data_IF_290253079832
#
_entry.id   IF_290253079832
#
_cell.length_a   1.000
_cell.length_b   1.000
_cell.length_c   1.000
_cell.angle_alpha   90.00
_cell.angle_beta   90.00
_cell.angle_gamma   90.00
#
_symmetry.space_group_name_H-M   'P 1'
#
loop_
_entity.id
_entity.type
_entity.pdbx_description
1 polymer ?
#
# COMPACT_ATOMS: atom_id res chain seq x y z
N UNK A 1 -29.51 -14.82 -25.68
CA UNK A 1 -28.57 -15.05 -23.91
C UNK A 1 -29.68 -14.82 -23.51
N UNK A 2 -29.71 -15.72 -22.36
CA UNK A 2 -30.88 -15.92 -20.80
C UNK A 2 -30.22 -15.08 -19.89
N UNK A 3 -30.67 -14.06 -19.64
CA UNK A 3 -30.22 -13.25 -18.34
C UNK A 3 -30.93 -14.60 -17.35
N UNK A 4 -29.34 -14.50 -16.61
CA UNK A 4 -29.68 -15.49 -15.24
C UNK A 4 -30.34 -14.67 -14.45
N UNK A 5 -31.73 -14.74 -14.10
CA UNK A 5 -32.52 -13.79 -13.47
C UNK A 5 -32.02 -14.17 -11.95
N UNK A 6 -31.08 -13.10 -10.79
CA UNK A 6 -30.42 -13.50 -9.69
C UNK A 6 -31.63 -13.54 -8.83
N UNK A 7 -32.21 -14.34 -8.10
CA UNK A 7 -33.54 -14.43 -6.90
C UNK A 7 -33.04 -13.18 -6.26
N UNK A 8 -31.83 -12.77 -5.87
CA UNK A 8 -31.48 -11.40 -4.89
C UNK A 8 -31.47 -10.76 -5.92
N UNK A 9 -31.38 -9.64 -5.40
CA UNK A 9 -31.13 -8.59 -5.29
C UNK A 9 -29.92 -7.89 -4.93
N UNK A 10 -28.78 -6.58 -5.64
CA UNK A 10 -27.92 -6.40 -5.51
C UNK A 10 -27.75 -6.43 -3.42
N UNK A 11 -28.45 -5.22 -3.16
CA UNK A 11 -28.52 -4.97 -1.74
C UNK A 11 -28.59 -6.27 -0.95
N UNK A 12 -29.38 -7.31 -1.45
CA UNK A 12 -29.96 -8.69 -0.93
C UNK A 12 -28.07 -9.54 -0.88
N UNK A 13 -27.44 -9.54 -2.05
CA UNK A 13 -26.31 -10.19 -1.86
C UNK A 13 -25.17 -9.66 -0.88
N UNK A 14 -25.16 -8.19 -0.95
CA UNK A 14 -24.15 -7.78 -0.20
C UNK A 14 -24.59 -7.92 1.55
N UNK A 15 -26.17 -7.77 1.94
CA UNK A 15 -26.14 -8.60 3.20
C UNK A 15 -25.83 -9.82 3.34
N UNK A 16 -26.23 -10.56 2.87
CA UNK A 16 -25.78 -12.02 3.07
C UNK A 16 -24.47 -12.16 3.36
N UNK A 17 -23.68 -11.83 2.41
CA UNK A 17 -22.47 -11.75 2.50
C UNK A 17 -21.67 -11.37 3.79
N UNK A 18 -22.07 -10.00 3.90
CA UNK A 18 -21.91 -9.72 5.18
C UNK A 18 -21.78 -10.35 6.16
N UNK A 19 -23.50 -10.74 6.41
CA UNK A 19 -24.19 -11.96 7.54
C UNK A 19 -23.27 -13.03 8.10
N UNK A 20 -22.65 -13.84 6.84
CA UNK A 20 -21.79 -14.75 6.88
C UNK A 20 -20.36 -14.29 7.34
N UNK A 21 -19.89 -13.30 7.21
CA UNK A 21 -18.32 -13.38 7.58
C UNK A 21 -18.62 -12.40 9.21
N UNK A 22 -19.79 -11.73 9.49
CA UNK A 22 -20.21 -11.63 10.94
C UNK A 22 -20.10 -12.19 11.68
N UNK A 23 -21.10 -13.51 11.40
CA UNK A 23 -21.19 -14.61 12.11
C UNK A 23 -20.01 -15.31 12.16
N UNK A 24 -19.36 -16.01 11.09
CA UNK A 24 -17.58 -16.25 11.29
C UNK A 24 -16.94 -15.53 12.37
N UNK A 25 -17.17 -14.54 12.01
CA UNK A 25 -15.90 -13.54 12.76
C UNK A 25 -16.19 -13.19 13.81
N UNK A 26 -17.71 -13.22 14.41
CA UNK A 26 -18.58 -12.77 15.78
C UNK A 26 -17.91 -11.27 16.03
N UNK A 27 -17.82 -10.69 14.81
CA UNK A 27 -17.65 -9.29 14.86
C UNK A 27 -19.22 -8.47 14.25
N UNK A 28 -19.10 -7.14 14.02
CA UNK A 28 -20.36 -6.20 13.69
C UNK A 28 -19.39 -5.57 12.52
N UNK A 29 -20.15 -5.46 10.90
CA UNK A 29 -19.54 -4.72 9.73
C UNK A 29 -20.39 -3.61 9.37
N UNK A 30 -19.90 -2.53 9.17
CA UNK A 30 -20.79 -1.11 8.79
C UNK A 30 -20.76 -1.01 7.31
N UNK A 31 -21.33 -1.16 6.40
CA UNK A 31 -21.20 -1.00 5.37
C UNK A 31 -21.78 0.64 4.67
N UNK A 32 -20.49 1.31 3.56
CA UNK A 32 -20.58 2.28 3.69
C UNK A 32 -20.45 2.68 1.93
N UNK A 33 -20.86 3.28 1.19
CA UNK A 33 -21.19 3.29 -0.13
C UNK A 33 -20.29 4.66 -0.40
N UNK A 34 -19.66 4.95 -1.35
CA UNK A 34 -18.80 6.53 -1.67
C UNK A 34 -18.98 6.77 -3.51
N UNK A 35 -19.33 7.19 -3.96
CA UNK A 35 -18.90 7.75 -5.65
C UNK A 35 -17.14 7.64 -5.83
N UNK A 36 -16.49 7.86 -4.75
CA UNK A 36 -14.82 7.57 -4.98
C UNK A 36 -14.83 6.53 -5.64
N UNK A 37 -13.23 6.28 -6.37
CA UNK A 37 -13.12 4.93 -7.21
C UNK A 37 -12.48 4.11 -5.90
N UNK A 38 -12.55 3.91 -4.90
CA UNK A 38 -11.71 3.24 -3.97
C UNK A 38 -12.93 2.23 -3.33
N UNK A 39 -12.29 1.12 -2.53
CA UNK A 39 -12.65 0.49 -1.16
C UNK A 39 -11.65 0.35 -0.39
N UNK A 40 -12.29 0.18 1.09
CA UNK A 40 -11.31 0.13 1.81
C UNK A 40 -12.00 -0.37 3.27
N UNK A 41 -11.00 -1.24 4.10
CA UNK A 41 -11.34 -1.94 5.33
C UNK A 41 -10.83 -1.44 6.77
N UNK A 42 -11.44 -0.65 7.75
CA UNK A 42 -10.60 -0.04 8.69
C UNK A 42 -11.62 -0.96 10.03
N UNK A 43 -11.04 -1.27 10.72
CA UNK A 43 -11.01 -2.22 11.90
C UNK A 43 -11.09 -0.65 13.34
N UNK A 44 -12.44 -0.70 13.74
CA UNK A 44 -12.68 0.19 15.00
C UNK A 44 -12.46 -0.51 16.48
N UNK A 45 -11.47 -0.67 17.49
CA UNK A 45 -11.45 -0.60 18.54
C UNK A 45 -12.25 0.33 19.09
N UNK A 46 -13.65 0.31 19.08
CA UNK A 46 -14.37 1.13 19.96
C UNK A 46 -15.21 0.76 21.03
N UNK A 47 -15.03 1.65 22.41
CA UNK A 47 -15.75 1.11 23.42
C UNK A 47 -17.13 1.65 23.27
N UNK A 48 -17.60 2.56 22.98
CA UNK A 48 -18.56 2.89 22.43
C UNK A 48 -19.63 2.35 22.17
N UNK A 49 -19.69 1.54 21.60
CA UNK A 49 -20.77 0.41 21.26
C UNK A 49 -20.85 -0.15 22.08
N UNK A 50 -20.63 -0.57 22.96
CA UNK A 50 -20.13 -2.08 24.05
C UNK A 50 -21.05 -1.64 25.13
N UNK A 51 -22.31 -1.59 25.38
CA UNK A 51 -22.74 -1.36 26.50
C UNK A 51 -23.26 -2.68 26.81
N UNK A 52 -22.93 -3.88 26.71
CA UNK A 52 -23.25 -5.13 27.04
C UNK A 52 -21.90 -6.12 27.08
N UNK A 53 -21.18 -6.25 25.87
CA UNK A 53 -20.25 -6.94 25.39
C UNK A 53 -18.52 -6.68 24.84
N UNK A 54 -17.97 -6.42 25.60
CA UNK A 54 -16.84 -5.68 25.48
C UNK A 54 -15.83 -6.46 24.86
N UNK A 55 -16.09 -7.45 23.77
CA UNK A 55 -15.55 -8.16 23.04
C UNK A 55 -16.08 -7.98 20.86
N UNK A 56 -16.60 -7.01 21.05
CA UNK A 56 -17.20 -7.03 19.41
C UNK A 56 -16.42 -6.24 18.63
N UNK A 57 -15.25 -6.72 17.84
CA UNK A 57 -14.64 -5.79 17.01
C UNK A 57 -16.10 -5.09 15.89
N UNK A 58 -16.01 -4.11 15.37
CA UNK A 58 -16.71 -3.16 14.72
C UNK A 58 -15.52 -2.91 13.55
N UNK A 59 -15.96 -3.77 12.13
CA UNK A 59 -15.11 -3.20 10.99
C UNK A 59 -16.19 -2.42 9.95
N UNK A 60 -15.44 -1.25 9.45
CA UNK A 60 -16.25 -0.34 8.65
C UNK A 60 -15.75 -0.48 7.32
N UNK A 61 -16.57 -1.07 6.31
CA UNK A 61 -15.89 -1.34 4.78
C UNK A 61 -16.51 0.23 4.31
N UNK A 62 -15.92 0.55 3.37
CA UNK A 62 -16.32 1.50 2.90
C UNK A 62 -16.11 1.04 0.88
N UNK A 63 -17.31 1.05 0.56
CA UNK A 63 -17.25 0.68 -1.28
C UNK A 63 -17.37 1.70 -2.30
N UNK A 64 -16.62 1.59 -3.20
CA UNK A 64 -16.38 2.62 -4.06
C UNK A 64 -17.35 1.92 -5.20
N UNK A 65 -16.85 3.02 -6.61
CA UNK A 65 -17.34 2.59 -8.12
C UNK A 65 -16.17 2.27 -8.55
N UNK A 66 -15.45 1.64 -9.10
CA UNK A 66 -14.06 1.27 -10.19
C UNK A 66 -14.96 0.98 -11.67
N UNK A 67 -14.38 1.47 -12.39
CA UNK A 67 -15.12 1.39 -13.53
C UNK A 67 -14.26 -0.02 -14.32
N UNK A 68 -15.45 -1.14 -14.83
CA UNK A 68 -15.42 -2.32 -14.99
C UNK A 68 -15.48 -3.52 -14.14
N UNK A 69 -15.61 -2.94 -12.78
CA UNK A 69 -15.45 -3.91 -11.17
C UNK A 69 -16.56 -3.72 -10.92
N UNK A 70 -17.38 -5.03 -11.00
CA UNK A 70 -18.35 -5.16 -9.93
C UNK A 70 -18.49 -4.81 -8.51
N UNK A 71 -19.65 -3.69 -7.53
CA UNK A 71 -19.67 -4.00 -6.24
C UNK A 71 -19.47 -4.60 -5.48
N UNK A 72 -20.24 -5.66 -5.94
CA UNK A 72 -19.89 -6.98 -5.09
C UNK A 72 -18.44 -7.67 -5.14
N UNK A 73 -18.01 -7.74 -5.59
CA UNK A 73 -16.30 -8.16 -6.27
C UNK A 73 -15.54 -7.26 -5.22
N UNK A 74 -15.48 -5.81 -5.05
CA UNK A 74 -14.86 -4.87 -4.15
C UNK A 74 -15.58 -5.23 -3.15
N UNK A 75 -17.09 -5.75 -2.41
CA UNK A 75 -17.26 -5.92 -1.38
C UNK A 75 -16.73 -7.48 -0.79
N UNK A 76 -16.58 -8.19 -1.70
CA UNK A 76 -15.94 -9.47 -1.22
C UNK A 76 -14.68 -9.26 -1.11
N UNK A 77 -13.78 -8.70 -1.69
CA UNK A 77 -12.54 -7.92 -1.31
C UNK A 77 -12.20 -7.98 -0.68
N UNK A 78 -12.95 -6.71 0.53
CA UNK A 78 -12.67 -6.07 1.65
C UNK A 78 -13.69 -7.32 3.06
N UNK A 79 -14.60 -7.93 2.92
CA UNK A 79 -15.17 -8.62 3.48
C UNK A 79 -13.46 -10.03 3.67
N UNK A 80 -12.74 -9.92 2.81
CA UNK A 80 -11.53 -10.78 2.93
C UNK A 80 -10.63 -10.69 3.56
N UNK A 81 -10.14 -9.40 3.61
CA UNK A 81 -9.62 -8.36 5.11
C UNK A 81 -10.37 -8.77 5.92
N UNK A 82 -11.03 -9.27 6.65
CA UNK A 82 -11.82 -9.57 8.00
C UNK A 82 -11.74 -10.94 7.96
N UNK A 83 -12.47 -11.76 7.09
CA UNK A 83 -12.43 -13.17 7.17
C UNK A 83 -11.11 -13.94 7.60
N UNK A 84 -9.97 -13.16 6.93
CA UNK A 84 -9.17 -13.95 7.00
C UNK A 84 -7.75 -12.81 7.82
N UNK A 85 -8.16 -12.30 8.64
CA UNK A 85 -7.53 -11.08 9.62
C UNK A 85 -6.53 -10.79 9.27
N UNK A 86 -6.60 -9.75 8.03
CA UNK A 86 -4.95 -9.62 7.60
C UNK A 86 -4.38 -8.76 8.23
N UNK A 87 -3.36 -8.95 8.27
CA UNK A 87 -2.47 -8.45 9.60
C UNK A 87 -2.23 -6.84 9.36
N UNK A 88 -2.57 -5.97 8.78
CA UNK A 88 -2.21 -4.44 8.33
C UNK A 88 -1.98 -3.69 9.64
N UNK A 89 -2.56 -3.80 10.84
CA UNK A 89 -1.88 -3.43 11.91
C UNK A 89 -0.51 -4.00 12.83
N UNK A 90 -0.12 -4.33 12.21
CA UNK A 90 1.02 -5.58 12.67
C UNK A 90 2.14 -5.26 11.52
N UNK A 91 2.01 -4.89 10.16
CA UNK A 91 2.27 -4.28 8.93
C UNK A 91 3.08 -3.04 9.48
N UNK A 92 1.88 -2.36 9.62
CA UNK A 92 2.44 -0.80 9.78
C UNK A 92 2.82 -0.45 10.77
N UNK A 93 3.13 -1.45 11.95
CA UNK A 93 4.49 -1.04 12.98
C UNK A 93 5.71 -2.05 12.18
N UNK A 94 5.51 -2.41 11.83
CA UNK A 94 6.68 -3.23 11.28
C UNK A 94 7.23 -2.48 10.31
N UNK A 95 6.28 -1.34 9.35
CA UNK A 95 7.26 -0.75 8.11
C UNK A 95 7.55 0.33 8.77
N UNK A 96 6.70 0.93 9.76
CA UNK A 96 7.36 1.95 10.98
C UNK A 96 8.90 1.95 11.26
N UNK A 97 8.59 1.19 11.91
CA UNK A 97 9.99 0.16 12.17
C UNK A 97 11.31 0.63 11.05
N UNK A 98 11.14 0.02 10.17
CA UNK A 98 11.70 0.07 8.88
C UNK A 98 12.40 1.22 8.76
N UNK A 99 11.38 2.07 8.57
CA UNK A 99 11.34 3.88 8.01
C UNK A 99 12.06 4.62 9.01
N UNK A 100 11.87 4.27 10.31
CA UNK A 100 12.81 4.97 11.31
C UNK A 100 14.24 4.69 11.44
N UNK A 101 14.62 4.38 10.27
CA UNK A 101 16.14 3.53 10.34
C UNK A 101 16.94 4.81 9.16
N UNK A 102 16.03 5.04 8.48
CA UNK A 102 16.62 6.14 7.03
C UNK A 102 16.58 8.01 7.73
N UNK A 103 17.56 8.32 7.18
CA UNK A 103 18.22 9.83 8.19
C UNK A 103 17.88 10.27 7.23
N UNK A 104 16.44 10.62 7.21
CA UNK A 104 15.94 11.45 5.51
C UNK A 104 14.70 12.48 6.18
N UNK A 105 14.27 13.69 5.27
CA UNK A 105 13.18 14.48 5.77
C UNK A 105 11.65 13.25 5.90
N UNK A 106 10.79 13.94 6.84
CA UNK A 106 9.59 13.70 6.47
C UNK A 106 8.72 13.20 5.71
N UNK A 107 8.66 13.89 4.84
CA UNK A 107 8.23 13.62 3.05
C UNK A 107 8.70 12.71 2.61
N UNK A 108 10.49 12.67 2.81
CA UNK A 108 10.77 11.61 1.95
C UNK A 108 10.28 9.94 3.09
N UNK A 109 10.39 9.84 4.37
CA UNK A 109 10.12 9.20 4.88
C UNK A 109 8.43 8.54 4.64
N UNK A 110 8.07 9.63 4.14
CA UNK A 110 6.18 9.27 3.93
C UNK A 110 6.65 8.46 2.92
N UNK A 111 7.00 8.87 2.08
CA UNK A 111 6.89 8.23 0.55
C UNK A 111 8.06 6.63 1.00
N UNK A 112 8.69 6.77 1.80
CA UNK A 112 9.54 5.08 1.97
C UNK A 112 8.18 4.54 2.72
N UNK A 113 7.01 4.88 3.02
CA UNK A 113 6.66 4.19 3.92
C UNK A 113 5.52 3.79 2.79
N UNK A 114 4.62 4.61 2.37
CA UNK A 114 4.10 4.15 1.17
C UNK A 114 4.74 3.07 0.19
N UNK A 115 5.97 3.31 -0.22
CA UNK A 115 6.26 2.08 -0.56
C UNK A 115 6.47 0.78 -0.34
N UNK A 116 6.71 0.51 0.95
CA UNK A 116 6.74 -0.65 1.74
C UNK A 116 5.15 -0.90 2.11
N UNK A 117 4.35 0.08 2.34
CA UNK A 117 2.89 -0.28 2.37
C UNK A 117 1.87 -0.91 1.45
N UNK A 118 2.59 -0.47 0.06
CA UNK A 118 2.25 -0.73 -1.00
C UNK A 118 2.68 -2.43 -1.70
N UNK A 119 3.56 -2.27 -1.12
CA UNK A 119 3.96 -3.89 -1.10
C UNK A 119 3.33 -4.69 -0.32
N UNK A 120 3.14 -4.86 0.85
CA UNK A 120 2.01 -5.38 2.02
C UNK A 120 0.80 -5.35 1.00
N UNK A 121 0.18 -4.35 0.87
CA UNK A 121 -1.46 -4.12 0.45
C UNK A 121 -1.69 -5.50 -0.63
N UNK A 122 -0.56 -5.39 -1.88
CA UNK A 122 -0.40 -6.03 -3.17
C UNK A 122 -0.49 -7.98 -2.84
N UNK A 123 0.61 -8.03 -1.77
CA UNK A 123 0.65 -9.52 -1.14
C UNK A 123 -0.51 -9.84 -0.91
N UNK A 124 -0.84 -9.03 -0.09
CA UNK A 124 -2.25 -9.65 1.10
C UNK A 124 -3.59 -9.86 0.03
N UNK A 125 -3.67 -8.95 -0.47
CA UNK A 125 -4.94 -8.73 -1.58
C UNK A 125 -4.45 -10.00 -2.52
N UNK A 126 -3.14 -10.49 -2.56
CA UNK A 126 -3.36 -11.98 -3.09
C UNK A 126 -3.95 -12.95 -2.51
N UNK A 127 -3.06 -12.71 -1.39
CA UNK A 127 -3.79 -13.47 -0.29
C UNK A 127 -5.11 -14.13 -0.24
N UNK A 128 -6.07 -13.02 -0.08
CA UNK A 128 -7.03 -13.15 0.51
C UNK A 128 -8.00 -13.27 -0.56
N UNK A 129 -7.36 -12.56 -1.76
CA UNK A 129 -8.57 -12.85 -2.71
C UNK A 129 -8.66 -14.21 -3.38
N UNK A 130 -7.15 -15.16 -3.26
CA UNK A 130 -7.36 -16.31 -3.20
C UNK A 130 -7.85 -16.97 -2.72
N UNK A 131 -8.05 -17.18 -0.63
CA UNK A 131 -8.84 -17.80 -0.11
C UNK A 131 -9.99 -17.64 -0.04
N UNK A 132 -10.74 -16.20 -0.65
CA UNK A 132 -11.96 -15.73 -0.69
C UNK A 132 -12.38 -16.88 -1.88
N UNK A 133 -11.46 -17.02 -3.14
CA UNK A 133 -11.58 -18.13 -4.77
C UNK A 133 -11.97 -19.23 -4.03
N UNK A 134 -11.19 -19.84 -2.59
CA UNK A 134 -11.75 -20.55 -2.38
C UNK A 134 -12.91 -20.86 -1.34
N UNK A 135 -13.49 -20.34 -0.94
CA UNK A 135 -14.20 -20.22 0.10
C UNK A 135 -15.94 -20.23 -1.09
N UNK A 136 -15.89 -19.31 -2.37
CA UNK A 136 -16.70 -19.28 -3.19
C UNK A 136 -16.13 -19.44 -4.21
N UNK A 137 -16.05 -20.19 -4.87
CA UNK A 137 -15.73 -20.41 -6.61
C UNK A 137 -16.32 -19.57 -7.91
N UNK A 138 -17.53 -18.73 -7.45
CA UNK A 138 -18.38 -17.32 -8.28
C UNK A 138 -16.87 -16.47 -7.93
N UNK A 139 -16.12 -16.31 -6.56
CA UNK A 139 -15.21 -15.16 -6.38
C UNK A 139 -13.97 -15.63 -7.19
N UNK A 140 -13.31 -16.47 -7.02
CA UNK A 140 -12.31 -16.46 -8.12
C UNK A 140 -12.41 -16.29 -9.44
N UNK A 141 -13.35 -16.09 -10.23
CA UNK A 141 -13.96 -15.96 -11.54
C UNK A 141 -14.10 -14.48 -11.75
N UNK A 142 -14.80 -13.96 -10.39
CA UNK A 142 -14.64 -12.29 -10.59
C UNK A 142 -13.61 -11.38 -10.67
N UNK A 143 -12.62 -11.90 -9.35
CA UNK A 143 -11.38 -11.21 -9.00
C UNK A 143 -10.07 -11.74 -9.72
N UNK A 144 -10.18 -12.46 -10.68
CA UNK A 144 -9.54 -12.55 -12.13
C UNK A 144 -10.09 -11.99 -12.69
N UNK A 145 -11.33 -11.57 -13.30
CA UNK A 145 -11.64 -10.79 -14.08
C UNK A 145 -11.47 -9.39 -14.11
N UNK A 146 -11.57 -8.63 -12.56
CA UNK A 146 -11.25 -7.37 -12.04
C UNK A 146 -9.53 -7.33 -12.10
N UNK A 147 -8.84 -8.07 -11.86
CA UNK A 147 -7.80 -7.73 -11.66
C UNK A 147 -6.74 -7.38 -13.39
N UNK A 148 -7.37 -8.53 -14.44
CA UNK A 148 -7.08 -8.41 -15.87
C UNK A 148 -7.94 -7.00 -16.27
N UNK A 149 -8.99 -6.37 -15.77
CA UNK A 149 -9.58 -5.33 -16.08
C UNK A 149 -8.53 -3.76 -15.74
N UNK A 150 -8.48 -4.48 -14.33
CA UNK A 150 -7.65 -3.30 -13.68
C UNK A 150 -6.01 -3.15 -14.27
N UNK A 151 -5.06 -4.32 -14.89
CA UNK A 151 -4.36 -4.47 -15.42
C UNK A 151 -4.20 -4.21 -17.04
N UNK A 152 -5.42 -3.83 -17.37
CA UNK A 152 -5.57 -3.23 -18.89
C UNK A 152 -5.40 -1.60 -18.67
N UNK A 153 -6.07 -1.41 -17.68
CA UNK A 153 -6.38 0.03 -17.33
C UNK A 153 -5.24 0.70 -17.08
N UNK A 154 -3.66 -0.02 -16.21
CA UNK A 154 -2.88 0.42 -15.96
C UNK A 154 -2.06 0.73 -16.89
N UNK A 155 -1.72 -0.16 -17.65
CA UNK A 155 -0.22 -0.73 -18.42
C UNK A 155 -1.07 -0.57 -20.51
N UNK A 156 -2.36 -0.68 -20.62
CA UNK A 156 -2.45 -0.95 -22.24
C UNK A 156 -2.43 0.56 -22.24
N UNK A 157 -1.52 0.47 -23.65
CA UNK A 157 -1.39 1.44 -24.20
C UNK A 157 -0.73 3.02 -23.68
N UNK A 158 -0.39 2.82 -22.28
CA UNK A 158 0.83 4.17 -21.86
C UNK A 158 1.85 4.29 -22.36
N UNK A 159 2.23 4.97 -22.75
CA UNK A 159 4.36 4.99 -23.41
C UNK A 159 4.84 4.77 -22.12
N UNK A 160 6.05 4.21 -22.35
CA UNK A 160 7.22 4.09 -21.05
C UNK A 160 6.67 3.23 -20.26
N UNK A 161 5.44 2.22 -20.16
CA UNK A 161 4.86 1.39 -19.25
C UNK A 161 6.51 0.35 -19.05
N UNK A 162 7.01 -0.15 -20.17
CA UNK A 162 8.25 -1.08 -19.38
C UNK A 162 9.23 -0.61 -19.05
N UNK A 163 9.69 0.53 -19.20
CA UNK A 163 10.40 1.02 -18.57
C UNK A 163 10.47 1.38 -16.71
N UNK A 164 9.44 1.37 -16.72
CA UNK A 164 8.89 2.03 -15.43
C UNK A 164 8.36 0.92 -14.68
N UNK A 165 8.16 -0.48 -15.01
CA UNK A 165 7.75 -1.72 -14.83
C UNK A 165 9.24 -2.47 -14.83
N UNK A 166 10.58 -2.29 -15.05
CA UNK A 166 11.53 -2.70 -14.80
C UNK A 166 12.35 -2.28 -14.05
N UNK A 167 11.75 -0.94 -13.65
CA UNK A 167 12.49 -0.45 -12.56
C UNK A 167 12.20 -0.11 -10.90
N UNK A 168 10.59 0.24 -11.40
CA UNK A 168 9.93 0.06 -9.79
C UNK A 168 9.69 -1.72 -9.45
N UNK A 169 9.85 -1.78 -8.29
CA UNK A 169 9.48 -3.15 -7.89
C UNK A 169 7.88 -3.28 -7.32
N UNK A 170 7.27 -2.00 -7.46
CA UNK A 170 5.81 -1.55 -6.60
C UNK A 170 5.36 -2.30 -8.26
N UNK A 171 5.55 -1.84 -9.27
CA UNK A 171 4.99 -1.66 -10.23
C UNK A 171 5.24 -3.58 -11.28
N UNK A 172 6.02 -3.63 -11.14
CA UNK A 172 6.85 -5.25 -11.26
C UNK A 172 6.24 -6.13 -10.10
N UNK A 173 5.50 -5.47 -8.70
CA UNK A 173 4.36 -6.58 -8.05
C UNK A 173 2.99 -6.62 -8.36
N UNK A 174 2.92 -5.47 -9.28
CA UNK A 174 1.31 -5.42 -9.89
C UNK A 174 1.68 -5.97 -11.17
N UNK A 175 1.99 -5.94 -11.43
CA UNK A 175 2.36 -6.66 -13.30
C UNK A 175 2.24 -7.93 -13.30
N UNK A 176 2.89 -8.81 -12.26
CA UNK A 176 2.87 -10.19 -11.60
C UNK A 176 1.48 -10.24 -11.46
N UNK A 177 0.90 -9.55 -10.73
CA UNK A 177 -0.65 -9.81 -9.97
C UNK A 177 -1.78 -9.72 -10.75
N UNK A 178 -1.32 -8.82 -11.35
CA UNK A 178 -2.49 -8.55 -12.40
C UNK A 178 -2.32 -8.83 -14.23
N UNK A 179 -1.31 -10.28 -14.20
CA UNK A 179 -1.04 -10.69 -15.01
C UNK A 179 -1.15 -10.32 -16.24
N UNK A 180 0.41 -9.44 -16.22
CA UNK A 180 0.88 -8.64 -17.01
C UNK A 180 2.58 -8.99 -16.68
N UNK A 181 2.70 -10.04 -15.98
CA UNK A 181 4.23 -10.68 -15.75
C UNK A 181 5.50 -10.90 -16.93
N UNK A 182 4.58 -11.14 -18.13
CA UNK A 182 5.52 -11.15 -19.53
C UNK A 182 6.23 -9.92 -19.32
N UNK A 183 5.50 -8.42 -19.16
CA UNK A 183 6.25 -7.53 -19.62
C UNK A 183 7.09 -7.15 -18.09
N UNK A 184 7.63 -7.79 -17.38
CA UNK A 184 9.06 -8.07 -16.44
C UNK A 184 9.44 -9.17 -15.65
N UNK A 185 9.13 -10.04 -17.15
CA UNK A 185 10.24 -11.35 -17.32
C UNK A 185 11.46 -11.05 -17.17
N UNK A 186 12.25 -10.22 -17.53
CA UNK A 186 13.34 -9.37 -17.81
C UNK A 186 13.75 -9.04 -16.48
N UNK A 187 13.14 -8.96 -15.34
CA UNK A 187 13.38 -8.33 -14.24
C UNK A 187 13.97 -9.22 -13.14
N UNK A 188 15.46 -8.64 -12.47
CA UNK A 188 15.66 -9.85 -11.99
C UNK A 188 14.82 -10.00 -10.59
N UNK A 189 13.79 -9.92 -10.50
CA UNK A 189 13.03 -9.86 -8.94
C UNK A 189 11.77 -10.25 -9.74
N UNK A 190 11.55 -10.78 -10.85
CA UNK A 190 10.46 -11.73 -11.47
C UNK A 190 10.16 -12.97 -10.63
N UNK A 191 11.63 -13.64 -10.73
CA UNK A 191 11.08 -14.55 -10.10
C UNK A 191 10.65 -14.78 -8.56
N UNK A 192 11.53 -14.22 -7.96
CA UNK A 192 10.96 -13.79 -6.22
C UNK A 192 9.42 -13.49 -6.37
N UNK A 193 9.27 -12.08 -6.88
CA UNK A 193 8.06 -12.15 -6.81
C UNK A 193 7.05 -12.87 -7.49
N UNK A 194 7.30 -13.42 -8.08
CA UNK A 194 6.31 -14.16 -8.57
C UNK A 194 6.60 -15.69 -7.70
N UNK A 195 6.72 -16.08 -7.24
CA UNK A 195 7.40 -17.08 -6.25
C UNK A 195 6.44 -16.22 -4.78
N UNK A 196 6.89 -15.59 -4.35
CA UNK A 196 6.60 -14.95 -2.85
C UNK A 196 4.76 -14.92 -3.64
N UNK A 197 4.40 -14.40 -4.96
CA UNK A 197 2.66 -14.75 -5.01
C UNK A 197 2.15 -15.46 -5.09
N UNK A 198 3.00 -17.08 -5.44
CA UNK A 198 2.31 -18.21 -5.43
C UNK A 198 2.45 -18.51 -3.78
N UNK A 199 3.72 -18.39 -3.29
CA UNK A 199 3.67 -19.29 -1.85
C UNK A 199 2.81 -18.79 -0.77
N UNK A 200 2.47 -16.85 -1.12
CA UNK A 200 1.25 -16.69 -0.13
C UNK A 200 0.37 -17.26 -0.27
N UNK A 201 -0.37 -17.78 -1.74
CA UNK A 201 -1.54 -18.44 -1.66
C UNK A 201 -1.83 -19.52 -0.68
N UNK A 202 -3.31 -19.08 0.16
CA UNK A 202 -3.59 -20.35 1.26
C UNK A 202 -2.51 -20.32 2.62
N UNK A 203 -1.97 -18.82 2.74
CA UNK A 203 -1.04 -19.02 4.29
C UNK A 203 -1.73 -18.13 5.06
N UNK A 204 -1.71 -18.31 6.57
CA UNK A 204 -2.45 -17.90 7.59
C UNK A 204 -1.83 -15.80 7.52
N UNK A 205 -2.58 -15.36 8.34
CA UNK A 205 -2.37 -14.00 8.22
C UNK A 205 -1.06 -13.19 8.88
N UNK A 206 -0.11 -14.31 8.97
CA UNK A 206 1.69 -13.96 8.99
C UNK A 206 2.38 -14.22 7.69
N UNK A 207 1.60 -14.76 7.09
CA UNK A 207 2.46 -15.26 5.58
C UNK A 207 3.07 -13.70 4.86
N UNK A 208 1.88 -12.94 4.96
CA UNK A 208 1.88 -11.44 4.32
C UNK A 208 3.29 -11.06 4.59
N UNK A 209 3.28 -10.91 6.23
CA UNK A 209 4.45 -10.06 6.58
C UNK A 209 5.89 -10.83 6.55
N UNK A 210 5.73 -12.06 6.09
CA UNK A 210 7.04 -12.85 6.13
C UNK A 210 7.46 -12.35 4.92
N UNK A 211 6.73 -12.27 3.49
CA UNK A 211 6.69 -11.75 2.02
C UNK A 211 7.05 -10.81 2.32
N UNK A 212 6.76 -9.60 2.46
CA UNK A 212 6.75 -8.86 2.66
C UNK A 212 8.36 -8.61 3.23
N UNK A 213 9.10 -9.33 3.87
CA UNK A 213 10.38 -9.60 4.64
C UNK A 213 11.30 -10.06 3.61
N UNK A 214 11.06 -10.75 2.76
CA UNK A 214 11.87 -11.37 1.43
C UNK A 214 11.58 -10.42 0.51
N UNK A 215 11.03 -9.25 0.47
CA UNK A 215 11.29 -8.26 -0.53
C UNK A 215 12.13 -7.18 0.04
N UNK A 216 12.04 -7.09 1.19
CA UNK A 216 12.64 -5.56 2.15
C UNK A 216 13.63 -5.38 1.00
N UNK A 217 14.98 -6.34 0.80
CA UNK A 217 16.22 -6.48 0.14
C UNK A 217 16.17 -5.29 -1.35
N UNK A 218 14.80 -5.75 -1.82
CA UNK A 218 14.83 -5.90 -3.29
C UNK A 218 14.46 -4.10 -3.61
N UNK A 219 13.00 -4.03 -2.07
CA UNK A 219 12.71 -2.34 -2.29
C UNK A 219 13.63 -1.90 -1.44
N UNK A 220 14.53 -1.79 -0.52
CA UNK A 220 15.57 -0.91 -0.20
C UNK A 220 16.43 -0.71 -0.88
N UNK A 221 16.95 -1.69 -2.45
CA UNK A 221 17.79 -1.10 -3.54
C UNK A 221 16.85 -0.15 -3.96
N UNK A 222 15.64 -0.04 -4.52
CA UNK A 222 15.03 1.14 -5.08
C UNK A 222 14.75 2.10 -4.23
N UNK A 223 14.42 1.71 -2.66
CA UNK A 223 14.38 3.34 -2.27
C UNK A 223 15.40 3.98 -1.71
N UNK A 224 16.66 3.48 -1.53
CA UNK A 224 18.37 4.04 -1.52
C UNK A 224 18.43 4.98 -2.79
N UNK A 225 18.23 4.03 -3.97
CA UNK A 225 18.20 5.17 -5.22
C UNK A 225 17.78 5.95 -5.79
N UNK A 226 16.44 6.03 -4.98
CA UNK A 226 15.44 7.10 -4.71
C UNK A 226 15.91 8.44 -3.82
N UNK A 227 16.34 7.94 -2.61
CA UNK A 227 17.21 8.53 -1.93
C UNK A 227 18.03 9.73 -2.39
N UNK A 228 19.38 8.85 -2.81
CA UNK A 228 20.69 9.40 -4.26
C UNK A 228 20.05 10.12 -5.34
N UNK A 229 18.98 9.71 -6.12
CA UNK A 229 18.46 10.94 -6.87
C UNK A 229 18.19 12.51 -5.96
N UNK A 230 17.79 12.42 -5.17
CA UNK A 230 17.27 13.46 -4.40
C UNK A 230 17.99 14.34 -3.74
N UNK A 231 18.98 13.25 -3.07
CA UNK A 231 20.31 14.04 -2.55
C UNK A 231 21.06 15.15 -3.02
N UNK A 232 21.40 14.50 -4.51
CA UNK A 232 22.26 14.96 -5.49
C UNK A 232 21.69 16.48 -6.12
N UNK A 233 19.87 16.08 -6.15
CA UNK A 233 19.66 17.85 -6.30
C UNK A 233 19.56 18.17 -5.22
N UNK A 234 19.49 18.00 -3.67
CA UNK A 234 19.79 18.69 -3.30
C UNK A 234 20.89 19.20 -2.68
N UNK A 235 22.10 18.82 -3.38
CA UNK A 235 23.40 19.03 -2.69
C UNK A 235 23.72 20.07 -4.22
N UNK A 236 22.98 20.21 -5.13
CA UNK A 236 23.42 21.00 -6.02
C UNK A 236 22.06 22.12 -6.12
N UNK A 237 21.19 22.26 -5.53
CA UNK A 237 20.55 23.40 -4.67
C UNK A 237 21.33 23.74 -3.69
N UNK A 238 21.79 23.45 -2.53
CA UNK A 238 22.37 24.07 -1.71
C UNK A 238 23.83 25.00 -2.00
N UNK A 239 24.18 24.15 -3.40
CA UNK A 239 25.37 25.26 -4.12
C UNK A 239 25.29 26.08 -5.27
N UNK A 240 23.90 26.24 -5.05
CA UNK A 240 22.87 27.09 -6.42
C UNK A 240 22.79 28.80 -5.04
N UNK A 241 22.24 28.42 -3.85
CA UNK A 241 22.45 29.05 -3.01
C UNK A 241 23.36 29.78 -2.23
N UNK A 242 24.56 28.93 -2.22
CA UNK A 242 25.36 29.23 -2.07
C UNK A 242 26.24 30.77 -2.63
N UNK A 243 26.17 30.16 -4.15
CA UNK A 243 26.63 30.79 -5.04
C UNK A 243 26.09 32.37 -5.01
N UNK A 244 24.40 32.45 -4.53
CA UNK A 244 23.81 33.86 -4.94
C UNK A 244 23.89 34.29 -3.33
N UNK A 245 24.09 34.34 -2.40
CA UNK A 245 24.19 34.74 -1.43
C UNK A 245 26.03 35.17 -1.34
N UNK A 246 26.84 34.38 -2.00
CA UNK A 246 28.12 34.66 -2.08
C UNK A 246 28.85 35.74 -3.31
N UNK A 247 27.56 36.00 -3.70
CA UNK A 247 28.04 36.46 -5.20
C UNK A 247 27.52 38.31 -5.33
N UNK A 248 28.42 39.35 -4.58
CA UNK A 248 28.05 40.84 -4.77
C UNK A 248 26.90 41.22 -5.59
N UNK A 249 26.23 42.20 -5.36
CA UNK A 249 25.27 42.54 -5.22
C UNK A 249 25.51 43.75 -6.66
N UNK A 250 25.71 43.26 -7.65
CA UNK A 250 26.39 44.26 -8.84
C UNK A 250 25.08 44.81 -9.28
N UNK A 251 25.43 45.88 -10.14
CA UNK A 251 24.60 46.25 -11.21
C UNK A 251 23.58 45.16 -12.19
N UNK A 252 23.87 43.99 -12.62
CA UNK A 252 23.52 42.91 -13.23
C UNK A 252 22.63 42.32 -13.24
N UNK A 253 21.04 42.46 -13.39
CA UNK A 253 20.30 41.78 -12.59
C UNK A 253 19.87 40.96 -13.50
N UNK A 254 20.19 40.80 -14.64
CA UNK A 254 20.20 39.57 -15.88
C UNK A 254 20.68 38.46 -15.25
N UNK A 255 22.28 38.53 -14.21
CA UNK A 255 22.65 37.20 -13.56
C UNK A 255 21.57 36.59 -12.47
N UNK A 256 21.56 38.00 -11.87
CA UNK A 256 20.71 37.42 -10.49
C UNK A 256 19.50 36.85 -10.94
N UNK A 257 18.49 37.09 -11.88
CA UNK A 257 17.44 36.59 -12.14
C UNK A 257 17.84 34.86 -12.74
N UNK A 258 18.82 34.59 -13.67
CA UNK A 258 19.54 33.44 -14.09
C UNK A 258 19.68 32.54 -13.03
N UNK A 259 20.26 33.03 -11.93
CA UNK A 259 20.53 32.23 -10.62
C UNK A 259 18.77 31.83 -9.84
N UNK A 260 18.40 32.84 -9.55
CA UNK A 260 16.62 32.97 -9.37
C UNK A 260 16.27 31.68 -10.24
N UNK A 261 16.29 31.59 -11.65
CA UNK A 261 15.18 30.79 -12.40
C UNK A 261 15.89 29.42 -11.89
N UNK A 262 17.72 28.97 -11.50
CA UNK A 262 18.14 27.71 -11.75
C UNK A 262 17.32 27.36 -10.23
N UNK A 263 17.69 27.89 -9.14
CA UNK A 263 17.08 27.48 -7.60
C UNK A 263 15.59 26.96 -8.38
N UNK A 264 14.69 27.74 -8.92
CA UNK A 264 13.68 27.37 -8.92
C UNK A 264 13.29 25.91 -9.98
N UNK A 265 14.03 26.02 -10.76
CA UNK A 265 14.41 24.60 -11.28
C UNK A 265 14.55 23.50 -10.51
N UNK A 266 15.65 23.75 -9.80
CA UNK A 266 15.66 23.00 -9.10
C UNK A 266 15.19 22.55 -8.02
N UNK A 267 14.44 23.39 -7.25
CA UNK A 267 13.50 22.91 -6.47
C UNK A 267 12.08 22.03 -7.18
N UNK A 268 11.68 22.56 -8.57
CA UNK A 268 10.87 21.59 -8.97
C UNK A 268 11.22 20.35 -9.49
N UNK A 269 12.35 20.21 -10.06
CA UNK A 269 13.08 18.76 -9.90
C UNK A 269 13.02 17.94 -8.41
N UNK A 270 13.83 18.65 -7.61
CA UNK A 270 13.59 18.04 -6.33
C UNK A 270 12.30 17.63 -6.11
N UNK A 271 10.66 18.29 -6.03
CA UNK A 271 9.24 18.06 -5.77
C UNK A 271 9.05 16.94 -7.12
N UNK A 272 9.71 16.69 -8.16
CA UNK A 272 9.48 15.82 -9.15
C UNK A 272 9.65 14.82 -8.88
N UNK A 273 11.23 14.24 -8.68
CA UNK A 273 11.77 13.52 -7.80
C UNK A 273 10.99 12.78 -6.87
N UNK A 274 10.76 13.27 -5.36
CA UNK A 274 10.34 13.25 -4.79
C UNK A 274 8.93 12.18 -4.91
N UNK A 275 7.90 13.08 -5.86
CA UNK A 275 6.50 12.64 -6.08
C UNK A 275 6.91 11.41 -6.90
N UNK A 276 7.98 10.95 -7.64
CA UNK A 276 8.80 9.80 -8.58
C UNK A 276 8.40 8.50 -7.65
N UNK A 277 8.96 8.70 -6.77
CA UNK A 277 8.85 7.51 -5.68
C UNK A 277 7.31 6.62 -5.62
N UNK A 278 6.32 7.08 -5.56
CA UNK A 278 4.98 6.61 -5.66
C UNK A 278 3.88 7.35 -6.77
N UNK A 279 4.33 7.69 -8.08
CA UNK A 279 3.98 7.87 -9.12
C UNK A 279 3.13 6.74 -9.68
N UNK A 280 1.82 6.80 -9.85
CA UNK A 280 1.15 5.60 -10.55
C UNK A 280 0.53 4.71 -9.74
N UNK A 281 1.64 3.96 -8.14
CA UNK A 281 0.53 3.78 -7.23
C UNK A 281 -0.48 3.92 -6.74
N UNK A 282 -1.85 3.25 -7.47
CA UNK A 282 -3.07 3.33 -7.00
C UNK A 282 -2.97 2.60 -5.04
N UNK A 283 -2.80 3.30 -4.72
CA UNK A 283 -2.15 2.85 -2.84
C UNK A 283 -4.12 3.18 -2.25
N UNK A 284 -4.59 2.35 -1.59
CA UNK A 284 -4.87 2.16 -0.55
C UNK A 284 -5.21 3.63 0.11
N UNK A 285 -5.61 4.61 0.12
CA UNK A 285 -5.39 5.90 0.98
C UNK A 285 -5.50 6.05 2.21
N UNK A 286 -6.32 4.89 2.68
CA UNK A 286 -6.43 4.63 3.89
C UNK A 286 -4.90 4.77 5.46
N UNK A 287 -4.42 3.77 4.95
CA UNK A 287 -2.94 3.29 5.39
C UNK A 287 -1.86 4.84 5.68
N UNK A 288 -1.98 5.25 4.22
CA UNK A 288 -1.43 5.99 4.09
C UNK A 288 -1.47 7.77 4.84
N UNK A 289 -2.91 7.85 4.90
CA UNK A 289 -3.55 9.10 5.50
C UNK A 289 -3.54 9.31 6.76
N UNK A 290 -3.40 8.26 7.59
CA UNK A 290 -3.21 8.04 8.92
C UNK A 290 -1.92 8.09 8.96
N UNK A 291 -0.78 7.44 8.17
CA UNK A 291 0.71 7.87 8.33
C UNK A 291 1.01 9.19 8.53
N UNK A 292 0.45 9.70 7.41
CA UNK A 292 0.85 11.29 6.84
C UNK A 292 0.05 12.07 8.19
N UNK A 293 -1.18 12.46 8.27
CA UNK A 293 -1.60 12.76 9.86
C UNK A 293 -0.88 12.91 11.30
N UNK A 294 -0.23 11.12 11.07
CA UNK A 294 0.63 11.54 12.39
C UNK A 294 1.74 11.93 12.26
N UNK A 295 2.28 12.13 11.04
CA UNK A 295 3.26 12.41 11.29
C UNK A 295 3.51 14.18 10.53
N UNK A 296 2.78 14.48 9.88
CA UNK A 296 2.94 15.92 9.10
C UNK A 296 2.90 17.05 10.58
N UNK A 297 3.97 18.01 10.01
CA UNK A 297 4.53 18.73 11.18
C UNK A 297 3.75 20.32 10.66
N UNK A 298 2.93 20.21 9.78
CA UNK A 298 1.55 20.91 9.48
C UNK A 298 0.44 21.14 10.38
N UNK A 299 0.55 19.81 10.74
CA UNK A 299 -0.91 19.86 11.73
C UNK A 299 -0.92 20.28 13.00
N UNK A 300 0.45 20.97 13.83
CA UNK A 300 0.48 21.59 14.40
C UNK A 300 -0.06 20.62 15.76
N UNK A 301 0.51 19.19 15.75
CA UNK A 301 -0.21 18.51 16.94
C UNK A 301 0.93 18.33 17.52
N UNK A 302 1.34 19.27 18.61
CA UNK A 302 2.48 19.29 19.61
C UNK A 302 1.98 17.86 19.88
N UNK A 303 3.05 17.00 19.87
CA UNK A 303 3.32 14.99 20.48
C UNK A 303 3.46 15.48 21.65
N UNK A 304 2.30 15.97 22.76
CA UNK A 304 2.14 15.41 23.96
C UNK A 304 3.23 13.96 23.90
N UNK A 305 4.57 13.92 24.87
CA UNK A 305 5.68 12.72 25.04
C UNK A 305 4.19 11.71 25.32
N UNK A 306 4.03 10.66 24.53
CA UNK A 306 3.56 9.68 24.97
C UNK A 306 4.20 9.28 25.52
N UNK A 307 3.66 8.88 26.99
CA UNK A 307 4.45 7.87 28.00
C UNK A 307 5.14 6.74 27.30
N UNK A 308 6.14 6.30 27.52
CA UNK A 308 6.88 5.09 27.31
C UNK A 308 5.73 3.72 28.17
N UNK A 309 5.56 3.16 27.18
CA UNK A 309 4.44 2.38 27.80
C UNK A 309 5.71 1.49 28.36
N UNK A 310 6.31 1.37 29.25
CA UNK A 310 7.28 0.60 29.87
C UNK A 310 6.10 -0.63 30.38
N UNK A 311 5.94 -1.84 29.88
CA UNK A 311 5.48 -2.87 30.16
C UNK A 311 5.00 -3.89 29.24
N UNK A 312 5.81 -4.68 28.18
CA UNK A 312 5.63 -5.85 28.65
C UNK A 312 6.73 -6.72 27.34
N UNK A 313 7.25 -6.92 28.09
CA UNK A 313 8.78 -8.01 28.05
C UNK A 313 8.31 -9.31 27.98
N UNK A 314 7.45 -9.70 26.88
CA UNK A 314 7.85 -11.23 26.77
C UNK A 314 7.26 -11.31 25.33
N UNK A 315 7.94 -11.31 24.40
CA UNK A 315 8.07 -12.32 23.24
C UNK A 315 9.06 -12.22 22.21
N UNK A 316 10.47 -12.60 23.48
CA UNK A 316 11.55 -12.97 22.57
C UNK A 316 10.99 -14.20 22.34
N UNK A 317 10.40 -14.56 20.79
CA UNK A 317 10.28 -15.77 20.40
C UNK A 317 11.21 -15.92 19.33
N UNK A 318 12.93 -16.09 19.41
CA UNK A 318 13.51 -16.76 18.82
C UNK A 318 13.24 -18.04 18.65
N UNK A 319 12.01 -18.84 18.40
CA UNK A 319 11.76 -20.50 17.87
C UNK A 319 12.35 -20.59 16.39
N UNK A 320 13.55 -21.39 16.96
CA UNK A 320 13.86 -22.16 15.59
C UNK A 320 12.57 -22.79 14.66
N UNK A 321 12.53 -22.32 13.74
CA UNK A 321 11.89 -23.21 12.56
C UNK A 321 12.66 -24.30 12.42
N UNK A 322 12.72 -25.28 13.31
CA UNK A 322 12.73 -26.61 13.12
C UNK A 322 12.43 -27.05 11.39
N UNK A 323 13.45 -27.38 11.09
CA UNK A 323 12.56 -28.73 9.84
C UNK A 323 11.36 -29.72 10.59
N UNK A 324 9.86 -29.60 9.79
CA UNK A 324 9.37 -30.83 9.53
C UNK A 324 8.51 -30.80 8.21
N UNK A 325 8.88 -31.42 7.26
CA UNK A 325 8.37 -31.62 5.99
C UNK A 325 8.28 -33.23 5.53
N UNK A 326 7.72 -33.97 6.80
CA UNK A 326 7.75 -35.53 5.77
C UNK A 326 6.25 -35.84 6.09
N UNK A 327 5.75 -35.94 4.81
CA UNK A 327 4.40 -36.90 4.48
C UNK A 327 2.98 -36.36 4.44
#
# INVERSE_FOLDING_TARGET
MKRDKSIFTDKEKHRVATDIVENAKKTKIRLKYTPRSEGYTYTHDNPEYNTKDMSVNIHDITIGKIEGVEQFTLLNHELGHVMFDSPLESGRRMIEKWVAVYDVDGDIKTHIFKTYWSALNLIEDQRIEHLMGKLWLKNQVRFKKSRLNVGKELYEGKPNSEDILKHNPIHCLQAVRFFKGSLVKDNKAYKLIKKILEDIEGTGPKGSLVALRMLKEYLDVFINSKIDECDEISDKLSKAYDEQQNTPIGNDSLEHDKRELRINQLNNELQNKTKDFNDNINISKHGTQRYEEEHNPENGIEMENTRAYEGDNSVDDEGEIGDKVTK
#
